data_IF_858553584444
#
_entry.id   IF_858553584444
#
_cell.length_a   1.000
_cell.length_b   1.000
_cell.length_c   1.000
_cell.angle_alpha   90.00
_cell.angle_beta   90.00
_cell.angle_gamma   90.00
#
_symmetry.space_group_name_H-M   'P 1'
#
loop_
_entity.id
_entity.type
_entity.pdbx_description
1 polymer ?
#
# COMPACT_ATOMS: atom_id res chain seq x y z
N UNK A 1 -6.94 42.34 14.06
CA UNK A 1 -8.12 41.88 13.69
C UNK A 1 -8.93 40.91 14.01
N UNK A 2 -10.27 41.80 13.95
CA UNK A 2 -11.49 41.05 15.01
C UNK A 2 -11.76 39.47 14.42
N UNK A 3 -11.92 38.94 15.39
CA UNK A 3 -12.57 37.30 15.36
C UNK A 3 -13.89 37.41 14.33
N UNK A 4 -14.64 36.36 14.24
CA UNK A 4 -16.01 36.70 13.18
C UNK A 4 -16.39 35.85 14.14
N UNK A 5 -18.01 36.04 13.97
CA UNK A 5 -18.74 35.41 15.03
C UNK A 5 -19.13 33.92 14.81
N UNK A 6 -18.51 33.39 13.82
CA UNK A 6 -18.68 31.93 13.74
C UNK A 6 -17.42 31.17 13.91
N UNK A 7 -16.47 31.35 14.01
CA UNK A 7 -15.16 31.80 14.37
C UNK A 7 -15.39 31.35 15.82
N UNK A 8 -15.48 32.65 16.58
CA UNK A 8 -15.67 32.95 17.50
C UNK A 8 -16.43 32.46 18.73
N UNK A 9 -17.77 31.22 18.12
CA UNK A 9 -18.48 30.67 18.53
C UNK A 9 -18.25 29.27 18.36
N UNK A 10 -17.34 29.16 17.15
CA UNK A 10 -16.43 27.52 17.54
C UNK A 10 -15.13 27.72 18.14
N UNK A 11 -14.97 28.78 18.71
CA UNK A 11 -13.93 29.05 20.32
C UNK A 11 -12.80 29.67 19.39
N UNK A 12 -12.61 29.69 18.04
CA UNK A 12 -11.20 29.73 17.38
C UNK A 12 -11.00 30.87 16.72
N UNK A 13 -9.97 31.60 16.73
CA UNK A 13 -9.63 32.53 16.18
C UNK A 13 -8.36 32.15 15.10
N UNK A 14 -8.55 33.94 14.12
CA UNK A 14 -8.13 32.78 12.63
C UNK A 14 -6.40 32.31 13.24
N UNK A 15 -5.47 33.22 14.11
CA UNK A 15 -4.30 32.42 14.61
C UNK A 15 -4.17 31.01 14.64
N UNK A 16 -5.47 30.56 15.31
CA UNK A 16 -5.41 29.48 15.82
C UNK A 16 -5.89 28.59 14.51
N UNK A 17 -6.18 28.77 13.53
CA UNK A 17 -6.66 28.29 12.39
C UNK A 17 -5.23 28.10 11.65
N UNK A 18 -4.35 28.63 11.95
CA UNK A 18 -3.01 28.50 11.04
C UNK A 18 -1.91 27.33 12.32
N UNK A 19 -2.55 27.35 13.50
CA UNK A 19 -1.42 26.60 13.94
C UNK A 19 -2.37 25.11 14.18
N UNK A 20 -3.82 25.32 14.32
CA UNK A 20 -4.41 23.93 13.64
C UNK A 20 -3.81 23.39 12.92
N UNK A 21 -4.03 23.71 11.30
CA UNK A 21 -3.99 23.14 10.09
C UNK A 21 -1.92 22.62 10.07
N UNK A 22 -1.38 23.52 10.43
CA UNK A 22 -0.37 23.10 11.25
C UNK A 22 0.20 22.14 11.30
N UNK A 23 -0.37 22.11 12.74
CA UNK A 23 -0.40 20.53 13.61
C UNK A 23 -0.78 19.22 12.61
N UNK A 24 -2.11 19.76 11.87
CA UNK A 24 -2.71 18.59 11.45
C UNK A 24 -2.08 18.36 10.23
N UNK A 25 -0.87 19.43 9.32
CA UNK A 25 -0.07 18.93 8.33
C UNK A 25 0.66 17.81 9.09
N UNK A 26 1.59 18.36 10.40
CA UNK A 26 2.50 17.63 10.77
C UNK A 26 2.57 16.24 11.12
N UNK A 27 1.44 16.06 11.74
CA UNK A 27 1.36 14.81 11.92
C UNK A 27 0.60 13.77 11.25
N UNK A 28 -0.25 14.24 9.95
CA UNK A 28 -0.39 13.37 8.37
C UNK A 28 0.71 13.56 8.12
N UNK A 29 2.01 14.57 7.82
CA UNK A 29 3.20 13.98 7.33
C UNK A 29 4.11 12.74 8.01
N UNK A 30 4.04 12.52 9.22
CA UNK A 30 4.26 12.08 10.18
C UNK A 30 3.69 9.94 9.85
N UNK A 31 1.99 10.22 9.50
CA UNK A 31 1.70 9.34 9.16
C UNK A 31 1.94 8.47 7.84
N UNK A 32 2.20 9.72 6.85
CA UNK A 32 2.54 9.55 5.36
C UNK A 32 4.35 8.76 5.94
N UNK A 33 5.05 9.30 6.39
CA UNK A 33 6.46 8.87 6.27
C UNK A 33 6.60 7.22 7.02
N UNK A 34 5.54 7.12 7.54
CA UNK A 34 5.52 5.48 7.92
C UNK A 34 4.77 4.87 7.18
N UNK A 35 3.22 5.08 6.76
CA UNK A 35 3.32 4.36 5.60
C UNK A 35 4.28 3.98 4.45
N UNK A 36 5.24 4.63 3.99
CA UNK A 36 5.92 4.78 2.75
C UNK A 36 6.76 4.08 3.54
N UNK A 37 7.31 4.10 4.45
CA UNK A 37 8.25 3.01 5.18
C UNK A 37 7.46 1.83 5.26
N UNK A 38 6.54 1.49 5.18
CA UNK A 38 5.90 -0.22 5.81
C UNK A 38 5.90 -0.43 4.25
N UNK A 39 5.17 0.20 3.07
CA UNK A 39 5.64 -0.13 1.87
C UNK A 39 6.85 -0.64 1.05
N UNK A 40 7.29 -0.05 2.00
CA UNK A 40 9.15 -0.02 1.63
C UNK A 40 9.35 -1.51 2.12
N UNK A 41 9.11 -1.50 3.22
CA UNK A 41 9.35 -2.94 3.98
C UNK A 41 8.86 -4.08 3.56
N UNK A 42 7.03 -3.98 3.43
CA UNK A 42 6.84 -5.14 2.13
C UNK A 42 7.35 -5.58 0.54
N UNK A 43 7.97 -4.17 0.19
CA UNK A 43 8.44 -4.64 -1.08
C UNK A 43 10.02 -5.18 -1.15
N UNK A 44 9.96 -5.14 0.33
CA UNK A 44 11.53 -5.66 0.29
C UNK A 44 11.08 -7.19 0.90
N UNK A 45 10.42 -7.73 1.18
CA UNK A 45 9.44 -8.62 1.74
C UNK A 45 10.23 -9.20 3.21
N UNK A 46 10.16 -7.73 3.61
CA UNK A 46 10.54 -7.52 5.50
C UNK A 46 8.96 -7.51 5.94
N UNK A 47 8.89 -8.58 6.92
CA UNK A 47 7.03 -8.44 7.59
C UNK A 47 7.24 -7.17 9.00
N UNK A 48 7.02 -6.00 8.97
CA UNK A 48 6.40 -4.89 9.62
C UNK A 48 6.67 -5.40 11.30
N UNK A 49 7.21 -5.03 12.20
CA UNK A 49 7.40 -5.55 13.76
C UNK A 49 6.02 -4.85 14.15
N UNK A 50 5.25 -5.99 14.68
CA UNK A 50 4.05 -5.41 15.67
C UNK A 50 2.64 -5.18 15.14
N UNK A 51 2.19 -4.27 16.26
CA UNK A 51 0.95 -3.71 15.38
C UNK A 51 0.87 -2.69 14.79
N UNK A 52 2.20 -2.20 13.91
CA UNK A 52 2.21 -0.31 13.62
C UNK A 52 1.01 -0.51 12.59
N UNK A 53 0.34 -1.02 11.54
CA UNK A 53 -0.38 -0.69 10.45
C UNK A 53 -1.80 -0.25 12.14
N UNK A 54 -1.91 -1.36 12.82
CA UNK A 54 -3.11 -1.02 13.14
C UNK A 54 -2.88 0.66 14.08
N UNK A 55 -1.81 0.70 14.78
CA UNK A 55 -1.72 2.13 15.35
C UNK A 55 -1.45 3.49 14.43
N UNK A 56 -1.30 2.94 13.04
CA UNK A 56 -1.51 4.09 12.13
C UNK A 56 -2.84 4.44 11.90
N UNK A 57 -3.76 3.04 11.49
CA UNK A 57 -4.99 3.16 11.34
C UNK A 57 -6.11 3.93 12.78
N UNK A 58 -5.54 3.86 13.90
CA UNK A 58 -6.13 4.43 15.17
C UNK A 58 -5.80 6.07 14.58
N UNK A 59 -4.76 6.40 14.69
CA UNK A 59 -4.38 7.83 14.54
C UNK A 59 -4.60 8.29 12.93
N UNK A 60 -4.94 7.77 12.11
CA UNK A 60 -5.58 8.73 10.73
C UNK A 60 -7.38 8.39 10.99
N UNK A 61 -7.68 7.51 11.70
CA UNK A 61 -9.15 7.62 12.34
C UNK A 61 -9.74 8.57 13.27
N UNK A 62 -8.61 8.66 14.57
CA UNK A 62 -8.63 9.95 15.46
C UNK A 62 -8.53 11.39 14.62
N UNK A 63 -7.27 11.47 13.73
CA UNK A 63 -7.44 12.59 12.83
C UNK A 63 -8.42 13.01 12.35
N UNK A 64 -9.26 12.03 11.67
CA UNK A 64 -10.29 12.07 10.36
C UNK A 64 -11.53 12.48 11.50
N UNK A 65 -11.51 12.00 12.28
CA UNK A 65 -12.55 12.42 13.23
C UNK A 65 -12.73 13.85 14.26
N UNK A 66 -11.87 14.00 14.12
CA UNK A 66 -11.01 15.81 14.80
C UNK A 66 -11.61 16.42 13.87
N UNK A 67 -11.15 16.11 12.82
CA UNK A 67 -11.30 17.25 11.02
C UNK A 67 -12.88 17.33 10.97
N UNK A 68 -13.78 16.22 11.21
CA UNK A 68 -15.59 15.57 10.71
C UNK A 68 -15.89 16.80 12.14
N UNK A 69 -15.20 16.75 13.21
CA UNK A 69 -16.06 17.49 14.55
C UNK A 69 -15.93 18.97 14.48
N UNK A 70 -14.63 19.63 13.77
CA UNK A 70 -14.36 20.68 13.60
C UNK A 70 -15.03 21.42 12.12
N UNK A 71 -15.24 21.14 11.34
CA UNK A 71 -16.19 20.59 10.40
C UNK A 71 -17.37 21.13 10.61
N UNK A 72 -18.10 19.97 11.14
CA UNK A 72 -19.73 20.16 11.65
C UNK A 72 -19.79 21.47 12.39
N UNK A 73 -18.63 21.23 13.63
CA UNK A 73 -19.03 22.91 14.11
C UNK A 73 -19.11 24.29 13.59
N UNK A 74 -18.54 24.30 12.70
CA UNK A 74 -18.59 25.65 11.78
C UNK A 74 -19.60 25.72 10.84
N UNK A 75 -20.01 24.81 10.38
CA UNK A 75 -21.54 24.15 9.23
C UNK A 75 -22.68 24.81 10.46
N UNK A 76 -22.54 24.05 11.63
CA UNK A 76 -23.98 24.30 12.71
C UNK A 76 -23.62 26.19 12.97
N UNK A 77 -22.06 26.80 12.60
CA UNK A 77 -22.45 27.92 13.97
C UNK A 77 -23.56 28.97 13.27
N UNK A 78 -24.49 28.73 11.95
CA UNK A 78 -25.48 29.90 11.56
C UNK A 78 -24.56 30.14 10.40
N UNK A 79 -25.04 32.00 9.65
CA UNK A 79 -24.62 32.34 8.73
C UNK A 79 -22.99 32.23 8.48
N UNK A 80 -22.67 31.63 7.55
CA UNK A 80 -21.04 31.57 7.15
C UNK A 80 -20.90 32.65 6.76
N UNK A 81 -19.49 33.16 7.16
CA UNK A 81 -18.76 34.32 6.35
C UNK A 81 -17.91 33.40 5.32
N UNK A 82 -17.07 34.47 4.76
CA UNK A 82 -16.10 34.55 3.35
C UNK A 82 -14.94 33.99 4.28
N UNK A 83 -14.37 34.02 5.78
CA UNK A 83 -13.04 33.37 6.30
C UNK A 83 -14.00 32.04 6.66
N UNK A 84 -15.00 31.79 6.89
CA UNK A 84 -15.40 30.47 7.57
C UNK A 84 -15.20 29.99 6.35
N UNK A 85 -15.85 30.26 5.00
CA UNK A 85 -15.89 29.47 4.26
C UNK A 85 -14.65 28.92 3.48
N UNK A 86 -13.16 29.72 3.62
CA UNK A 86 -12.14 29.13 3.54
C UNK A 86 -11.24 28.45 4.72
N UNK A 87 -11.91 28.42 5.79
CA UNK A 87 -11.36 27.61 6.66
C UNK A 87 -11.62 26.12 6.16
N UNK A 88 -13.45 26.36 6.24
CA UNK A 88 -13.90 24.81 5.43
C UNK A 88 -13.39 24.35 4.83
N UNK A 89 -12.78 25.21 3.39
CA UNK A 89 -12.40 24.44 2.11
C UNK A 89 -11.01 23.86 2.60
N UNK A 90 -10.23 24.41 3.71
CA UNK A 90 -8.91 23.87 3.87
C UNK A 90 -8.92 22.64 5.10
N UNK A 91 -10.38 22.89 5.72
CA UNK A 91 -10.37 21.52 6.36
C UNK A 91 -10.65 20.22 5.61
N UNK A 92 -11.64 20.37 4.53
CA UNK A 92 -11.77 19.69 3.31
C UNK A 92 -11.03 19.00 3.19
N UNK A 93 -9.65 19.59 2.21
CA UNK A 93 -8.96 19.33 1.66
C UNK A 93 -8.05 18.82 2.68
N UNK A 94 -7.57 19.13 4.32
CA UNK A 94 -7.41 18.07 4.84
C UNK A 94 -7.46 16.32 5.02
N UNK A 95 -9.13 16.38 5.31
CA UNK A 95 -9.74 15.69 5.11
C UNK A 95 -9.39 14.67 4.27
N UNK A 96 -9.56 15.18 2.86
CA UNK A 96 -9.15 14.10 1.55
C UNK A 96 -8.01 13.56 2.16
N UNK A 97 -6.96 14.13 2.66
CA UNK A 97 -5.69 13.67 2.87
C UNK A 97 -5.64 12.17 3.91
N UNK A 98 -6.70 12.59 5.18
CA UNK A 98 -6.87 11.19 5.83
C UNK A 98 -7.72 10.34 4.99
N UNK A 99 -8.30 11.09 4.31
CA UNK A 99 -9.07 9.75 3.09
C UNK A 99 -7.95 8.44 2.49
N UNK A 100 -7.01 9.66 2.00
CA UNK A 100 -6.16 8.72 1.10
C UNK A 100 -5.06 7.97 1.71
N UNK A 101 -4.71 8.42 3.44
CA UNK A 101 -4.13 7.70 3.96
C UNK A 101 -4.77 6.56 4.15
N UNK A 102 -6.33 6.40 4.77
CA UNK A 102 -6.79 5.51 4.54
C UNK A 102 -7.16 4.59 3.89
N UNK A 103 -6.87 5.12 3.04
CA UNK A 103 -6.62 3.77 1.65
C UNK A 103 -5.67 3.00 1.46
N UNK A 104 -4.56 4.13 1.80
CA UNK A 104 -3.37 3.13 1.84
C UNK A 104 -2.74 1.72 3.16
N UNK A 105 -3.45 2.99 4.14
CA UNK A 105 -3.72 1.90 5.32
C UNK A 105 -4.04 0.37 4.64
N UNK A 106 -5.08 0.44 4.21
CA UNK A 106 -6.38 -0.48 3.80
C UNK A 106 -5.06 -1.36 2.92
N UNK A 107 -4.49 -0.96 1.63
CA UNK A 107 -3.50 -1.67 1.35
C UNK A 107 -2.71 -2.01 1.43
N UNK A 108 -1.88 -1.59 2.46
CA UNK A 108 -0.82 -2.43 3.42
C UNK A 108 -1.34 -3.32 4.29
N UNK A 109 -2.78 -3.44 4.85
CA UNK A 109 -3.24 -4.84 5.75
C UNK A 109 -3.63 -5.91 4.37
N UNK A 110 -3.96 -5.59 3.63
CA UNK A 110 -4.12 -6.55 2.20
C UNK A 110 -2.67 -7.09 2.21
N UNK A 111 -1.83 -6.23 2.00
CA UNK A 111 -0.19 -7.20 1.86
C UNK A 111 0.36 -7.85 2.73
N UNK A 112 -0.60 -7.55 4.02
CA UNK A 112 -0.10 -8.23 5.71
C UNK A 112 -0.77 -9.17 5.82
N UNK A 113 -1.74 -9.50 5.50
CA UNK A 113 -2.52 -10.45 5.24
C UNK A 113 -2.26 -11.90 3.85
N UNK A 114 -1.42 -11.27 3.20
CA UNK A 114 -1.00 -11.80 1.84
C UNK A 114 0.65 -12.52 2.55
N UNK A 115 1.10 -11.83 2.92
CA UNK A 115 2.35 -12.19 3.81
C UNK A 115 2.10 -13.73 4.92
N UNK A 116 1.17 -13.25 5.31
CA UNK A 116 0.49 -14.13 6.86
C UNK A 116 0.01 -15.78 6.07
N UNK A 117 -0.89 -14.92 4.89
CA UNK A 117 -1.06 -16.79 4.31
C UNK A 117 0.04 -16.97 3.16
N UNK A 118 1.07 -16.72 3.21
CA UNK A 118 2.36 -17.21 2.44
C UNK A 118 2.88 -18.12 3.23
N UNK A 119 3.01 -16.94 4.79
CA UNK A 119 4.21 -18.36 5.32
C UNK A 119 2.91 -19.43 6.27
N UNK A 120 1.87 -19.39 5.95
CA UNK A 120 0.81 -20.22 6.55
C UNK A 120 1.07 -21.68 5.83
N UNK A 121 0.75 -21.17 4.29
CA UNK A 121 1.30 -22.20 3.47
C UNK A 121 2.43 -22.56 3.42
N UNK A 122 3.56 -22.01 3.17
CA UNK A 122 5.12 -22.41 3.95
C UNK A 122 5.01 -23.51 4.65
N UNK A 123 4.78 -23.17 6.09
CA UNK A 123 4.67 -24.24 7.41
C UNK A 123 3.83 -25.50 7.30
N UNK A 124 2.43 -25.30 6.47
CA UNK A 124 1.95 -26.17 6.06
C UNK A 124 2.81 -27.02 5.53
N UNK A 125 3.17 -27.28 4.00
CA UNK A 125 4.44 -27.71 3.30
C UNK A 125 5.32 -28.30 4.12
N UNK A 126 6.25 -27.86 4.88
CA UNK A 126 6.87 -27.84 5.90
C UNK A 126 6.80 -28.84 6.62
N UNK A 127 5.68 -28.49 7.44
CA UNK A 127 4.97 -30.03 7.98
C UNK A 127 4.68 -31.73 7.22
N UNK A 128 4.06 -31.33 6.13
CA UNK A 128 3.84 -32.43 5.31
C UNK A 128 5.04 -32.94 4.53
N UNK A 129 6.50 -32.25 4.83
CA UNK A 129 7.45 -33.03 4.38
C UNK A 129 7.81 -33.66 5.73
N UNK A 130 7.47 -33.74 7.11
CA UNK A 130 8.21 -33.62 8.25
C UNK A 130 6.77 -34.88 8.60
N UNK A 131 6.23 -35.02 8.24
CA UNK A 131 4.99 -36.36 8.67
C UNK A 131 5.26 -37.59 8.03
N UNK A 132 5.55 -38.50 8.76
CA UNK A 132 5.66 -39.99 8.40
C UNK A 132 4.94 -40.23 7.24
N UNK A 133 5.36 -41.12 5.95
CA UNK A 133 4.68 -41.49 5.14
C UNK A 133 3.66 -42.66 5.83
N UNK A 134 2.53 -42.35 5.12
CA UNK A 134 1.63 -43.51 5.27
C UNK A 134 2.19 -45.21 5.33
N UNK A 135 3.13 -45.36 4.34
CA UNK A 135 3.85 -46.70 4.65
C UNK A 135 4.62 -46.78 6.24
N UNK A 136 5.19 -45.85 6.40
CA UNK A 136 6.18 -46.34 7.22
C UNK A 136 7.53 -45.68 7.21
N UNK A 137 7.77 -45.26 5.53
CA UNK A 137 9.58 -44.73 5.71
C UNK A 137 9.31 -43.32 6.19
N UNK A 138 10.91 -43.00 6.02
CA UNK A 138 11.45 -41.52 6.52
C UNK A 138 10.91 -40.10 5.46
N UNK A 139 10.46 -39.60 5.93
CA UNK A 139 10.25 -38.24 4.82
C UNK A 139 11.15 -38.01 3.79
N UNK A 140 10.64 -37.87 3.00
CA UNK A 140 11.52 -37.35 1.39
C UNK A 140 11.77 -36.02 1.74
N UNK A 141 13.38 -35.94 1.73
CA UNK A 141 14.16 -34.61 1.65
C UNK A 141 14.36 -34.00 0.59
N UNK A 142 13.83 -32.59 0.39
CA UNK A 142 13.77 -32.14 -0.94
C UNK A 142 15.23 -32.45 -1.63
N UNK A 143 15.47 -33.34 -2.33
CA UNK A 143 16.61 -33.00 -3.50
C UNK A 143 16.44 -32.06 -4.11
N UNK A 144 17.74 -31.46 -4.31
CA UNK A 144 18.06 -30.02 -4.33
C UNK A 144 18.66 -30.70 -6.06
N UNK A 145 17.62 -31.08 -6.93
CA UNK A 145 18.02 -30.99 -8.30
C UNK A 145 18.09 -29.12 -8.91
N UNK A 146 19.61 -29.16 -9.45
CA UNK A 146 19.76 -28.14 -10.18
C UNK A 146 19.44 -28.75 -11.80
N UNK A 147 18.28 -28.43 -11.82
CA UNK A 147 17.51 -28.23 -13.33
C UNK A 147 18.18 -26.94 -13.65
N UNK A 148 19.27 -27.35 -14.79
CA UNK A 148 20.06 -26.61 -16.29
C UNK A 148 18.73 -26.65 -16.78
N UNK A 149 17.72 -25.83 -17.08
CA UNK A 149 16.89 -25.81 -18.55
C UNK A 149 17.84 -26.09 -19.43
N UNK A 150 17.77 -27.04 -20.27
CA UNK A 150 17.86 -26.79 -21.52
C UNK A 150 17.22 -26.23 -22.21
N UNK A 151 16.70 -25.25 -22.67
CA UNK A 151 15.96 -24.80 -23.91
C UNK A 151 15.07 -25.79 -25.09
N UNK A 152 14.02 -26.36 -25.32
CA UNK A 152 13.50 -27.24 -26.09
C UNK A 152 13.62 -26.69 -27.32
N UNK A 153 14.63 -27.06 -28.21
CA UNK A 153 14.61 -27.03 -29.87
C UNK A 153 13.00 -26.99 -30.36
N UNK A 154 12.49 -26.11 -30.88
CA UNK A 154 11.06 -26.47 -31.52
C UNK A 154 11.33 -26.46 -32.61
N UNK A 155 10.92 -27.73 -33.30
CA UNK A 155 10.85 -28.68 -34.34
C UNK A 155 9.79 -27.46 -35.35
N UNK A 156 10.30 -26.96 -35.76
CA UNK A 156 9.42 -26.68 -36.77
C UNK A 156 10.40 -26.09 -38.14
N UNK A 157 10.54 -26.59 -39.51
CA UNK A 157 10.52 -26.77 -40.53
C UNK A 157 9.83 -27.54 -41.81
N UNK A 158 8.53 -27.34 -41.97
CA UNK A 158 7.88 -28.08 -42.96
C UNK A 158 8.67 -27.18 -44.43
N UNK A 159 8.61 -28.26 -45.64
CA UNK A 159 8.96 -27.90 -46.81
C UNK A 159 10.25 -27.59 -47.47
N UNK A 160 10.06 -28.07 -48.60
CA UNK A 160 10.86 -28.06 -50.01
C UNK A 160 12.59 -28.74 -49.73
N UNK A 161 12.80 -29.99 -50.28
CA UNK A 161 13.57 -30.04 -51.17
C UNK A 161 13.79 -31.41 -52.28
N UNK A 162 13.30 -30.97 -53.45
CA UNK A 162 13.57 -31.94 -54.69
C UNK A 162 13.89 -30.98 -55.80
N UNK A 163 15.26 -31.16 -56.05
CA UNK A 163 15.97 -30.47 -57.24
C UNK A 163 17.55 -30.68 -57.60
N UNK A 164 18.09 -31.13 -58.04
CA UNK A 164 20.02 -31.22 -58.24
C UNK A 164 19.81 -30.73 -59.62
N UNK A 165 20.72 -29.36 -59.50
CA UNK A 165 21.28 -28.87 -60.76
C UNK A 165 22.08 -28.11 -60.56
N UNK A 166 23.58 -27.21 -60.09
CA UNK A 166 24.43 -27.34 -60.82
C UNK A 166 24.71 -25.67 -61.39
N UNK A 167 25.92 -25.14 -61.65
CA UNK A 167 27.15 -24.26 -62.35
C UNK A 167 26.60 -23.22 -62.07
N UNK A 168 27.52 -22.29 -62.01
CA UNK A 168 29.01 -21.88 -61.98
C UNK A 168 28.73 -20.32 -61.66
N UNK A 169 29.93 -19.85 -60.97
CA UNK A 169 30.50 -18.02 -61.59
C UNK A 169 29.69 -17.15 -61.48
N UNK A 170 29.98 -16.06 -61.21
CA UNK A 170 31.15 -15.15 -61.40
C UNK A 170 31.08 -13.49 -60.65
N UNK A 171 31.87 -12.94 -59.83
CA UNK A 171 32.07 -11.38 -60.24
C UNK A 171 31.46 -10.12 -60.13
N UNK A 172 31.79 -9.43 -59.26
CA UNK A 172 31.28 -8.29 -59.50
C UNK A 172 29.96 -7.51 -59.94
#
# INVERSE_FOLDING_TARGET
MPSTPALSAAGLSFLDLRTIIKVDIEASNEVQTRIDRLRRDFQNGRRPPGKEIEELELANKDMTKDLVQRIEKIENAGPLTAADREMLQALNARLTVCDRQGMQLTELRDLEAHFDAREAERMRRESMYQSPLPLGGAPRKPSVVNTVQQPAESNLQSAFSCGPGSWQSSQK
#
